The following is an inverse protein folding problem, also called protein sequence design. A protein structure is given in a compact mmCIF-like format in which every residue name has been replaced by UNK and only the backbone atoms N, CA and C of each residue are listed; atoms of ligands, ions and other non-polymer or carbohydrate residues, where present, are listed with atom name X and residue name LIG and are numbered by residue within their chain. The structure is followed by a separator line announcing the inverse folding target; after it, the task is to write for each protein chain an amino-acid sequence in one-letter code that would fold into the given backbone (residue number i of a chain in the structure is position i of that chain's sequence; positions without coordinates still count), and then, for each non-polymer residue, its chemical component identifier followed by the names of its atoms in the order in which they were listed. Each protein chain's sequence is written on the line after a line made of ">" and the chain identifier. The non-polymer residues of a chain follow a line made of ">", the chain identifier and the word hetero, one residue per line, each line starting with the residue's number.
data_IF_375846032517
#
_entry.id   IF_375846032517
#
_cell.length_a   1.000
_cell.length_b   1.000
_cell.length_c   1.000
_cell.angle_alpha   90.00
_cell.angle_beta   90.00
_cell.angle_gamma   90.00
#
_symmetry.space_group_name_H-M   'P 1'
#
loop_
_entity.id
_entity.type
_entity.pdbx_description
1 polymer ?
#
# COMPACT_ATOMS: atom_id res chain seq x y z
N UNK A 1 9.95 15.58 10.25
CA UNK A 1 11.15 14.33 10.43
C UNK A 1 12.28 14.89 9.39
N UNK A 2 13.59 14.15 10.00
CA UNK A 2 14.43 14.45 8.65
C UNK A 2 14.42 14.30 7.27
N UNK A 3 14.65 15.45 6.38
CA UNK A 3 14.92 15.06 4.99
C UNK A 3 15.53 13.80 4.47
N UNK A 4 16.54 13.23 4.75
CA UNK A 4 16.93 11.85 4.55
C UNK A 4 16.02 11.16 4.77
N UNK A 5 15.43 11.18 6.13
CA UNK A 5 14.31 9.69 6.79
C UNK A 5 13.21 10.06 5.71
N UNK A 6 12.24 11.30 5.73
CA UNK A 6 11.24 11.56 4.58
C UNK A 6 11.42 10.68 3.04
N UNK A 7 12.67 11.22 2.53
CA UNK A 7 12.86 11.08 1.07
C UNK A 7 13.37 9.29 0.92
N UNK A 8 13.66 8.51 2.18
CA UNK A 8 13.57 7.02 2.23
C UNK A 8 11.68 6.66 2.08
N UNK A 9 11.52 7.32 3.03
CA UNK A 9 9.78 6.77 3.06
C UNK A 9 9.15 7.20 2.25
N UNK A 10 9.41 8.38 1.48
CA UNK A 10 8.59 8.46 0.40
C UNK A 10 9.12 7.85 -0.82
N UNK A 11 10.53 6.99 -0.99
CA UNK A 11 10.75 6.40 -2.09
C UNK A 11 10.60 4.97 -2.17
N UNK A 12 10.13 4.56 -0.37
CA UNK A 12 9.46 3.11 -0.17
C UNK A 12 8.07 3.28 -1.00
N UNK A 13 7.31 4.56 -0.16
CA UNK A 13 5.54 4.76 -1.15
C UNK A 13 6.11 4.40 -2.63
N UNK A 14 6.61 5.33 -3.58
CA UNK A 14 6.33 5.54 -4.52
C UNK A 14 7.26 4.11 -5.18
N UNK A 15 8.00 3.20 -4.39
CA UNK A 15 8.43 1.80 -5.36
C UNK A 15 7.15 0.72 -4.97
N UNK A 16 6.82 0.93 -3.89
CA UNK A 16 5.47 -0.01 -3.70
C UNK A 16 3.76 0.48 -4.54
N UNK A 17 4.04 1.65 -4.32
CA UNK A 17 2.96 2.12 -5.29
C UNK A 17 3.18 1.42 -6.94
N UNK A 18 4.71 2.01 -7.53
CA UNK A 18 4.91 1.05 -9.22
C UNK A 18 4.61 -0.46 -9.21
N UNK A 19 4.78 -1.56 -8.07
CA UNK A 19 4.81 -2.39 -8.07
C UNK A 19 2.98 -2.71 -8.14
N UNK A 20 1.76 -2.00 -7.08
CA UNK A 20 0.72 -2.24 -7.63
C UNK A 20 0.19 -1.83 -8.92
N UNK A 21 0.36 -1.02 -9.33
CA UNK A 21 0.52 -0.31 -10.82
C UNK A 21 1.02 -0.93 -12.08
N UNK A 22 1.68 -1.85 -11.91
CA UNK A 22 1.87 -2.73 -12.93
C UNK A 22 0.94 -4.31 -12.55
N UNK A 23 0.86 -4.28 -11.16
CA UNK A 23 0.11 -5.72 -10.96
C UNK A 23 -1.47 -5.57 -11.41
N UNK A 24 -2.09 -4.48 -11.10
CA UNK A 24 -3.34 -3.96 -10.40
C UNK A 24 -4.03 -4.67 -9.91
N UNK A 25 -5.52 -4.44 -9.50
CA UNK A 25 -6.38 -5.25 -7.98
C UNK A 25 -6.49 -6.81 -8.38
N UNK A 26 -7.17 -7.43 -7.61
CA UNK A 26 -7.46 -8.40 -7.84
C UNK A 26 -8.96 -9.28 -8.46
N UNK A 27 -8.99 -9.68 -9.08
CA UNK A 27 -10.15 -10.46 -9.98
C UNK A 27 -10.40 -12.12 -9.33
N UNK A 28 -11.85 -12.65 -8.80
CA UNK A 28 -12.51 -13.22 -9.03
C UNK A 28 -11.46 -14.82 -9.79
N UNK A 29 -11.52 -14.02 -10.95
CA UNK A 29 -10.96 -15.38 -12.02
C UNK A 29 -9.63 -15.54 -11.97
N UNK A 30 -8.77 -14.78 -11.07
CA UNK A 30 -7.07 -15.17 -11.07
C UNK A 30 -7.03 -16.17 -10.11
N UNK A 31 -5.76 -16.84 -9.87
CA UNK A 31 -5.64 -17.51 -9.76
C UNK A 31 -5.40 -17.65 -8.25
N UNK A 32 -5.24 -18.24 -7.39
CA UNK A 32 -4.76 -17.52 -5.72
C UNK A 32 -3.19 -17.77 -5.89
N UNK A 33 -2.58 -17.97 -6.56
CA UNK A 33 -0.86 -17.29 -7.06
C UNK A 33 -0.81 -16.18 -6.80
N UNK A 34 -1.48 -15.80 -7.87
CA UNK A 34 -1.84 -14.30 -9.09
C UNK A 34 -2.27 -13.34 -7.69
N UNK A 35 -3.43 -13.62 -7.01
CA UNK A 35 -4.20 -12.74 -6.00
C UNK A 35 -3.49 -12.62 -4.48
N UNK A 36 -2.65 -13.83 -4.06
CA UNK A 36 -1.35 -13.86 -3.28
C UNK A 36 0.05 -12.79 -3.34
N UNK A 37 0.08 -12.56 -4.84
CA UNK A 37 1.21 -11.68 -5.25
C UNK A 37 0.65 -10.28 -5.05
N UNK A 38 -0.52 -9.93 -5.48
CA UNK A 38 -1.00 -8.72 -5.42
C UNK A 38 -1.14 -8.70 -4.39
N UNK A 39 -1.77 -9.41 -3.07
CA UNK A 39 -2.08 -9.22 -1.91
C UNK A 39 -0.84 -8.64 -1.04
N UNK A 40 0.24 -9.36 -1.38
CA UNK A 40 1.31 -8.72 -0.47
C UNK A 40 1.84 -7.45 -1.24
N UNK A 41 1.88 -7.06 -2.76
CA UNK A 41 1.94 -5.77 -2.82
C UNK A 41 1.25 -4.86 -2.55
N UNK A 42 -0.38 -5.08 -2.41
CA UNK A 42 -1.36 -3.79 -1.57
C UNK A 42 -0.69 -3.59 -0.18
N UNK A 43 -0.29 -5.24 0.24
CA UNK A 43 0.02 -5.26 1.98
C UNK A 43 1.47 -3.67 1.66
N UNK A 44 2.42 -3.92 1.25
CA UNK A 44 3.54 -3.47 1.27
C UNK A 44 3.27 -1.96 1.21
N UNK A 45 2.26 -1.73 -0.12
CA UNK A 45 1.77 -0.06 -0.04
C UNK A 45 1.20 0.55 1.26
N UNK A 46 0.00 -0.85 1.39
CA UNK A 46 -0.15 0.24 3.28
C UNK A 46 0.56 0.40 3.60
N UNK A 47 1.70 -0.52 4.25
CA UNK A 47 2.72 -0.59 5.48
C UNK A 47 3.53 0.61 4.96
N UNK A 48 3.94 1.04 4.06
CA UNK A 48 4.99 2.25 3.33
C UNK A 48 4.12 3.18 3.77
N UNK A 49 3.11 3.76 3.21
CA UNK A 49 1.88 5.05 3.42
C UNK A 49 1.81 4.95 5.09
N UNK A 50 1.75 4.07 5.72
CA UNK A 50 1.38 4.16 7.14
C UNK A 50 2.46 4.64 7.76
N UNK A 51 3.84 4.08 7.50
CA UNK A 51 4.98 4.62 7.84
C UNK A 51 5.20 6.05 8.07
N UNK A 52 5.04 6.31 6.48
CA UNK A 52 5.72 7.73 6.09
C UNK A 52 4.60 8.95 6.72
N UNK A 53 3.67 8.40 6.86
CA UNK A 53 2.52 8.86 7.48
C UNK A 53 2.93 9.22 9.09
N UNK A 54 3.05 8.18 9.85
CA UNK A 54 3.23 8.04 11.02
C UNK A 54 4.45 8.87 11.71
N UNK A 55 5.32 8.43 10.55
CA UNK A 55 6.61 9.13 11.23
C UNK A 55 7.35 10.17 10.72
N UNK A 56 6.58 11.35 9.49
CA UNK A 56 7.08 12.13 9.25
C UNK A 56 5.77 13.49 9.46
N UNK A 57 4.05 12.82 9.79
CA UNK A 57 3.03 14.14 9.53
C UNK A 57 1.84 13.08 10.76
N UNK A 58 2.48 12.56 11.55
CA UNK A 58 1.91 11.98 12.94
C UNK A 58 0.50 11.22 12.71
N UNK A 59 0.51 10.97 11.24
CA UNK A 59 -0.55 10.05 10.90
C UNK A 59 -1.03 10.40 9.93
N UNK A 60 -1.24 10.88 9.56
CA UNK A 60 -1.38 12.11 8.07
C UNK A 60 -2.57 12.59 8.15
N UNK A 61 -2.88 12.95 7.21
CA UNK A 61 -4.54 14.20 7.02
C UNK A 61 -5.67 13.13 6.48
N UNK A 62 -6.58 13.84 6.57
CA UNK A 62 -8.65 12.40 5.75
C UNK A 62 -7.83 11.58 4.62
N UNK A 63 -7.03 12.81 3.53
CA UNK A 63 -6.67 11.88 2.53
C UNK A 63 -5.54 11.28 2.30
N UNK A 64 -4.23 11.44 3.25
CA UNK A 64 -3.08 10.59 3.32
C UNK A 64 -3.97 8.99 3.95
N UNK A 65 -4.64 8.83 5.15
CA UNK A 65 -5.45 8.32 5.68
C UNK A 65 -6.43 7.47 5.18
N UNK A 66 -7.48 8.23 4.14
CA UNK A 66 -8.02 7.55 3.05
C UNK A 66 -7.11 6.58 2.05
N UNK A 67 -5.99 7.12 1.54
CA UNK A 67 -4.79 6.27 0.62
C UNK A 67 -4.61 4.97 1.87
N UNK A 68 -4.17 5.15 2.74
CA UNK A 68 -4.07 3.71 3.30
C UNK A 68 -4.73 3.08 4.06
N UNK A 69 -6.27 3.36 3.95
CA UNK A 69 -7.55 2.41 3.94
C UNK A 69 -8.01 1.56 2.41
N UNK A 70 -7.70 2.51 1.42
CA UNK A 70 -8.11 1.82 0.15
C UNK A 70 -6.66 0.90 0.02
N UNK A 71 -5.46 0.91 0.33
CA UNK A 71 -4.44 0.10 -0.12
C UNK A 71 -4.96 -1.34 0.90
N UNK A 72 -5.80 -1.44 1.88
CA UNK A 72 -5.82 -2.46 2.86
C UNK A 72 -6.92 -2.70 2.20
N UNK A 73 -8.01 -2.15 1.46
CA UNK A 73 -9.09 -2.74 1.22
C UNK A 73 -8.83 -3.71 0.43
N UNK A 74 -7.89 -3.29 -0.81
CA UNK A 74 -7.44 -3.74 -1.91
C UNK A 74 -6.60 -5.33 -1.47
N UNK A 75 -6.15 -5.12 -0.60
CA UNK A 75 -5.12 -6.23 0.32
C UNK A 75 -6.65 -7.63 0.85
N UNK A 76 -7.53 -6.73 1.58
CA UNK A 76 -8.40 -7.41 1.77
C UNK A 76 -9.03 -8.44 0.91
N UNK A 77 -9.55 -7.16 -0.33
CA UNK A 77 -10.50 -8.05 -1.70
C UNK A 77 -9.22 -9.40 -2.15
N UNK A 78 -8.20 -9.15 -1.96
CA UNK A 78 -7.34 -10.04 -2.83
C UNK A 78 -7.08 -11.62 -1.97
N UNK A 79 -7.07 -11.02 -0.66
CA UNK A 79 -6.88 -12.40 0.35
C UNK A 79 -8.59 -12.82 0.35
N UNK A 80 -9.61 -12.93 -0.42
CA UNK A 80 -10.90 -13.02 0.18
C UNK A 80 -11.83 -13.14 0.95
N UNK A 81 -11.34 -11.75 1.75
CA UNK A 81 -12.54 -12.00 3.17
C UNK A 81 -13.59 -10.75 2.59
N UNK A 82 -13.60 -10.25 1.30
CA UNK A 82 -14.53 -9.62 1.48
C UNK A 82 -15.93 -10.08 0.60
#
# INVERSE_FOLDING_TARGET
>A
CPDDVYNKLNKDVHNAKNTVGKLGGCKPSMSKYDQEIRASAWKQLALARSIREQTCWEGGDKNHQAQIADAWKNYYKCNGIN
#
